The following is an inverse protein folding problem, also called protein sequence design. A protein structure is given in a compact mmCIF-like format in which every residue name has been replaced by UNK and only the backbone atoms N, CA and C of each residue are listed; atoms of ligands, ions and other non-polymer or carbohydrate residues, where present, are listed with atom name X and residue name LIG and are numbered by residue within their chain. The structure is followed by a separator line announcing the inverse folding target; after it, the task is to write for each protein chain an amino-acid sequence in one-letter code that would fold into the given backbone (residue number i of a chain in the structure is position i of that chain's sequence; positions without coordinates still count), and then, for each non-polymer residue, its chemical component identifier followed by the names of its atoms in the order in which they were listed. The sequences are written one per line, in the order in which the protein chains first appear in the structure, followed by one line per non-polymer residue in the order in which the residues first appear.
data_IF_479951590755
#
_entry.id   IF_479951590755
#
_cell.length_a   1.000
_cell.length_b   1.000
_cell.length_c   1.000
_cell.angle_alpha   90.00
_cell.angle_beta   90.00
_cell.angle_gamma   90.00
#
_symmetry.space_group_name_H-M   'P 1'
#
loop_
_entity.id
_entity.type
_entity.pdbx_description
1 polymer ?
#
# COMPACT_ATOMS: atom_id res chain seq x y z
N UNK A 1 5.25 -2.31 -15.50
CA UNK A 1 4.12 -2.43 -16.29
C UNK A 1 4.21 -2.62 -17.89
N UNK A 2 3.83 -1.54 -18.38
CA UNK A 2 3.84 -1.18 -19.69
C UNK A 2 4.95 -1.56 -20.75
N UNK A 3 6.71 -1.27 -19.91
CA UNK A 3 7.79 -0.90 -20.83
C UNK A 3 8.15 -2.48 -20.37
N UNK A 4 8.17 -3.25 -19.42
CA UNK A 4 8.36 -4.26 -19.18
C UNK A 4 7.26 -5.67 -18.97
N UNK A 5 7.59 -7.01 -18.32
CA UNK A 5 6.95 -8.40 -18.94
C UNK A 5 5.70 -8.04 -17.66
N UNK A 6 5.20 -7.24 -16.94
CA UNK A 6 4.32 -7.06 -15.64
C UNK A 6 2.67 -7.24 -16.40
N UNK A 7 2.60 -6.60 -17.33
CA UNK A 7 1.78 -6.45 -18.34
C UNK A 7 0.95 -7.95 -18.60
N UNK A 8 2.14 -8.77 -19.42
CA UNK A 8 1.72 -10.11 -19.49
C UNK A 8 1.79 -10.99 -18.65
N UNK A 9 2.45 -11.34 -17.47
CA UNK A 9 2.04 -11.31 -16.02
C UNK A 9 0.92 -11.55 -15.91
N UNK A 10 0.67 -10.72 -15.57
CA UNK A 10 -0.84 -10.20 -15.39
C UNK A 10 -2.04 -10.83 -16.12
N UNK A 11 -2.09 -10.51 -17.14
CA UNK A 11 -2.77 -11.19 -18.70
C UNK A 11 -2.97 -12.71 -18.19
N UNK A 12 -1.78 -13.19 -18.04
CA UNK A 12 -1.42 -14.91 -17.87
C UNK A 12 -2.33 -15.36 -16.38
N UNK A 13 -1.78 -14.74 -15.77
CA UNK A 13 -3.00 -14.84 -14.25
C UNK A 13 -4.44 -14.48 -14.35
N UNK A 14 -4.64 -13.41 -14.61
CA UNK A 14 -6.12 -13.23 -14.97
C UNK A 14 -7.05 -14.23 -15.86
N UNK A 15 -5.70 -14.58 -17.28
CA UNK A 15 -6.87 -15.20 -18.13
C UNK A 15 -7.34 -16.48 -17.72
N UNK A 16 -7.41 -17.00 -16.55
CA UNK A 16 -7.57 -18.26 -15.85
C UNK A 16 -9.34 -17.88 -15.38
N UNK A 17 -9.23 -16.56 -14.86
CA UNK A 17 -10.77 -16.31 -14.74
C UNK A 17 -11.32 -15.18 -15.33
N UNK A 18 -11.02 -15.05 -16.88
CA UNK A 18 -11.63 -14.65 -18.15
C UNK A 18 -11.72 -13.20 -17.65
N UNK A 19 -10.15 -13.22 -17.17
CA UNK A 19 -10.63 -11.29 -17.06
C UNK A 19 -9.32 -10.81 -18.07
N UNK A 20 -9.46 -9.46 -18.15
CA UNK A 20 -8.80 -8.02 -18.59
C UNK A 20 -7.71 -7.64 -17.65
N UNK A 21 -7.11 -7.05 -17.09
CA UNK A 21 -6.97 -6.19 -16.14
C UNK A 21 -6.05 -5.20 -16.61
N UNK A 22 -6.20 -3.90 -16.57
CA UNK A 22 -5.14 -3.02 -16.62
C UNK A 22 -5.24 -1.58 -15.11
N UNK A 23 -4.00 -1.18 -15.19
CA UNK A 23 -3.86 -0.32 -13.87
C UNK A 23 -4.31 1.25 -14.11
N UNK A 24 -5.97 1.47 -13.59
CA UNK A 24 -6.33 2.64 -13.12
C UNK A 24 -6.24 3.31 -11.95
N UNK A 25 -5.16 3.32 -11.14
CA UNK A 25 -5.23 4.46 -10.50
C UNK A 25 -4.17 3.48 -8.80
N UNK A 26 -3.27 4.60 -8.24
CA UNK A 26 -2.21 4.29 -7.65
C UNK A 26 -2.79 5.43 -6.33
N UNK A 27 -2.71 4.78 -5.27
CA UNK A 27 -2.92 5.33 -4.04
C UNK A 27 -1.40 6.62 -3.48
N UNK A 28 -0.24 6.10 -4.23
CA UNK A 28 0.65 6.68 -3.35
C UNK A 28 1.11 5.91 -2.06
N UNK A 29 2.40 5.93 -1.68
CA UNK A 29 2.56 5.63 -0.52
C UNK A 29 1.45 5.69 0.57
N UNK A 30 1.59 4.62 1.34
CA UNK A 30 0.26 4.71 2.36
C UNK A 30 1.14 4.62 3.43
N UNK A 31 -0.29 4.78 4.68
CA UNK A 31 0.49 5.04 5.77
C UNK A 31 0.75 4.04 6.78
N UNK A 32 1.40 3.62 7.60
CA UNK A 32 1.11 2.35 8.59
C UNK A 32 0.44 1.84 9.66
N UNK A 33 -0.80 3.00 9.73
CA UNK A 33 -1.70 2.76 10.00
C UNK A 33 -2.29 3.82 11.42
N UNK A 34 -3.68 3.65 12.12
CA UNK A 34 -4.41 4.29 13.11
C UNK A 34 -4.41 3.14 14.49
N UNK A 35 -3.22 3.86 15.48
CA UNK A 35 -3.53 3.21 17.07
C UNK A 35 -4.31 3.94 17.90
N UNK A 36 -4.81 3.24 18.77
CA UNK A 36 -5.40 3.40 19.97
C UNK A 36 -4.23 3.62 21.47
N UNK A 37 -3.23 2.88 21.01
CA UNK A 37 -2.33 2.79 21.89
C UNK A 37 -1.11 2.88 21.12
N UNK A 38 0.13 3.55 22.09
CA UNK A 38 1.01 3.76 21.18
C UNK A 38 1.91 2.37 21.09
N UNK A 39 3.23 2.58 19.69
CA UNK A 39 3.65 1.51 19.63
C UNK A 39 5.05 1.93 19.66
N UNK A 40 6.17 1.13 20.72
CA UNK A 40 7.36 1.83 20.69
C UNK A 40 8.37 0.78 20.43
N UNK A 41 8.03 -0.53 20.50
CA UNK A 41 8.76 -1.58 20.70
C UNK A 41 7.98 -3.03 19.74
N UNK A 42 8.66 -3.99 19.57
CA UNK A 42 7.60 -5.16 19.13
C UNK A 42 6.74 -6.22 19.92
N UNK A 43 7.50 -6.03 21.11
CA UNK A 43 6.09 -6.28 22.27
C UNK A 43 4.53 -5.55 22.45
N UNK A 44 4.68 -4.61 21.56
CA UNK A 44 3.79 -3.73 21.82
C UNK A 44 2.49 -4.08 20.90
N UNK A 45 3.28 -5.33 19.72
CA UNK A 45 2.08 -5.98 18.95
C UNK A 45 1.83 -7.00 19.41
N UNK A 46 2.26 -7.58 20.38
CA UNK A 46 1.46 -8.77 21.14
C UNK A 46 0.01 -8.74 21.53
N UNK A 47 -0.70 -9.41 21.14
CA UNK A 47 -1.99 -9.19 21.24
C UNK A 47 -2.92 -8.09 20.58
N UNK A 48 -1.92 -7.28 19.79
CA UNK A 48 -2.83 -6.12 18.96
C UNK A 48 -3.42 -6.86 18.21
N UNK A 49 -5.16 -6.45 18.53
CA UNK A 49 -6.04 -6.85 17.64
C UNK A 49 -6.14 -5.43 16.14
N UNK A 50 -5.87 -5.82 14.81
CA UNK A 50 -5.39 -4.93 14.03
C UNK A 50 -6.00 -5.69 12.63
N UNK A 51 -6.80 -4.50 12.44
CA UNK A 51 -7.80 -4.58 11.18
C UNK A 51 -6.80 -3.77 9.93
N UNK A 52 -6.33 -5.44 8.93
CA UNK A 52 -5.16 -5.03 7.99
C UNK A 52 -5.47 -5.93 7.08
N UNK A 53 -5.63 -6.04 5.87
CA UNK A 53 -6.22 -7.09 4.74
C UNK A 53 -4.69 -7.64 4.54
N UNK A 54 -4.78 -9.01 3.35
CA UNK A 54 -4.19 -9.49 2.67
C UNK A 54 -2.76 -9.87 3.50
N UNK A 55 -1.59 -9.97 3.23
CA UNK A 55 -0.14 -10.35 3.52
C UNK A 55 0.60 -9.34 4.66
N UNK A 56 0.02 -8.42 4.97
CA UNK A 56 -0.20 -7.62 5.95
C UNK A 56 -0.29 -7.84 7.43
N UNK A 57 -1.34 -8.73 7.13
CA UNK A 57 -2.14 -9.53 7.96
C UNK A 57 -1.19 -10.37 8.81
N UNK A 58 -0.84 -11.08 7.89
CA UNK A 58 0.36 -12.27 7.84
C UNK A 58 1.27 -11.87 8.90
N UNK A 59 1.85 -10.81 8.51
CA UNK A 59 2.96 -10.25 9.37
C UNK A 59 3.02 -9.52 10.48
N UNK A 60 1.24 -8.83 11.02
CA UNK A 60 0.96 -8.90 12.23
C UNK A 60 1.00 -10.09 12.95
N UNK A 61 0.24 -11.30 12.61
CA UNK A 61 0.04 -12.26 13.04
C UNK A 61 1.71 -12.87 13.57
N UNK A 62 2.44 -12.14 12.75
CA UNK A 62 3.89 -13.24 13.22
C UNK A 62 4.22 -12.58 14.27
N UNK A 63 4.02 -10.98 14.33
CA UNK A 63 4.14 -10.14 15.50
C UNK A 63 4.32 -10.83 16.66
N UNK A 64 2.77 -11.77 16.82
CA UNK A 64 2.29 -12.18 18.08
C UNK A 64 0.66 -11.33 18.38
N UNK A 65 0.34 -10.26 17.21
CA UNK A 65 -0.91 -9.52 17.04
C UNK A 65 -1.92 -10.38 16.74
N UNK A 66 -2.89 -10.26 16.26
CA UNK A 66 -4.82 -10.66 15.51
C UNK A 66 -4.63 -9.96 14.90
N UNK A 67 -4.78 -10.51 13.88
CA UNK A 67 -5.24 -9.48 12.64
C UNK A 67 -6.37 -9.73 12.28
N UNK A 68 -7.69 -8.92 11.75
CA UNK A 68 -8.85 -8.80 11.72
C UNK A 68 -9.41 -8.45 10.46
N UNK A 69 -10.03 -9.35 9.82
CA UNK A 69 -10.78 -8.91 8.09
C UNK A 69 -11.98 -8.75 8.60
N UNK A 70 -12.59 -6.97 8.25
CA UNK A 70 -13.58 -6.16 8.44
C UNK A 70 -13.93 -5.35 7.32
N UNK A 71 -15.17 -5.26 7.33
CA UNK A 71 -15.96 -4.26 5.96
C UNK A 71 -15.29 -2.85 6.19
N UNK A 72 -15.26 -1.97 5.60
CA UNK A 72 -14.30 -0.44 5.56
C UNK A 72 -15.58 0.66 6.76
N UNK A 73 -17.09 -0.05 6.59
CA UNK A 73 -18.05 0.26 7.44
C UNK A 73 -18.07 0.41 8.59
N UNK A 74 -17.46 -1.02 8.97
CA UNK A 74 -17.07 -1.27 10.28
C UNK A 74 -16.16 -0.63 11.33
N UNK A 75 -14.93 -0.24 10.35
CA UNK A 75 -13.40 0.28 10.97
C UNK A 75 -13.65 1.08 12.26
N UNK A 76 -14.08 2.04 11.92
CA UNK A 76 -14.50 3.34 12.44
C UNK A 76 -15.08 3.14 14.31
N UNK A 77 -16.20 2.63 13.85
CA UNK A 77 -17.29 1.77 14.91
C UNK A 77 -16.59 0.72 15.84
N UNK A 78 -15.84 0.12 15.52
CA UNK A 78 -15.03 -1.55 15.88
C UNK A 78 -13.77 -0.31 16.56
N UNK A 79 -13.33 0.40 15.99
CA UNK A 79 -11.95 1.52 16.81
C UNK A 79 -12.48 2.42 17.72
N UNK A 80 -13.26 2.83 17.50
CA UNK A 80 -13.71 3.66 18.59
C UNK A 80 -14.30 2.80 19.71
N UNK A 81 -14.99 1.76 19.81
CA UNK A 81 -15.60 0.87 21.02
C UNK A 81 -14.37 0.13 21.17
N UNK A 82 -13.17 0.16 20.93
CA UNK A 82 -12.03 -0.61 21.51
C UNK A 82 -12.15 -2.41 21.10
N UNK A 83 -13.33 -2.57 19.76
CA UNK A 83 -13.16 -4.59 19.52
C UNK A 83 -11.57 -4.47 18.77
N UNK A 84 -11.26 -3.34 18.28
CA UNK A 84 -10.16 -3.30 17.65
C UNK A 84 -8.93 -2.32 18.22
N UNK A 85 -7.72 -3.00 17.92
CA UNK A 85 -6.62 -1.71 18.86
C UNK A 85 -6.18 -0.81 17.98
N UNK A 86 -6.04 -1.29 16.48
CA UNK A 86 -5.56 -0.47 15.77
C UNK A 86 -6.49 -0.45 14.05
N UNK A 87 -6.22 0.07 13.04
CA UNK A 87 -6.72 -0.24 11.64
C UNK A 87 -5.58 0.66 10.88
N UNK A 88 -5.26 -0.02 9.36
CA UNK A 88 -4.47 0.60 8.68
C UNK A 88 -5.83 0.83 7.54
N UNK A 89 -5.25 1.58 6.60
CA UNK A 89 -6.68 1.95 5.53
C UNK A 89 -5.99 2.23 4.12
N UNK A 90 -5.28 3.49 4.09
CA UNK A 90 -4.80 3.65 2.90
C UNK A 90 -3.37 4.76 3.46
N UNK A 91 -4.30 6.12 3.31
CA UNK A 91 -3.49 7.54 3.73
C UNK A 91 -3.80 8.50 4.29
N UNK A 92 -2.97 9.51 4.76
CA UNK A 92 -3.96 11.01 5.15
C UNK A 92 -5.72 11.56 4.46
N UNK A 93 -5.71 11.59 3.75
CA UNK A 93 -6.56 12.06 2.71
C UNK A 93 -7.76 10.69 2.84
N UNK A 94 -7.66 9.44 2.59
CA UNK A 94 -9.30 8.78 2.60
C UNK A 94 -9.30 8.79 3.96
N UNK A 95 -8.13 8.62 4.74
CA UNK A 95 -8.36 8.27 6.38
C UNK A 95 -9.07 9.40 7.27
N UNK A 96 -8.70 10.41 6.52
CA UNK A 96 -9.49 11.69 7.20
C UNK A 96 -11.34 12.01 6.55
N UNK A 97 -11.14 11.55 5.57
CA UNK A 97 -12.64 11.15 4.92
C UNK A 97 -13.29 10.21 6.15
N UNK A 98 -12.64 9.30 6.66
CA UNK A 98 -13.61 8.37 7.09
C UNK A 98 -13.47 8.64 8.51
N UNK A 99 -12.83 9.35 9.30
CA UNK A 99 -12.88 10.28 10.46
C UNK A 99 -11.95 9.10 11.23
N UNK A 100 -11.01 8.63 10.72
CA UNK A 100 -9.82 7.76 11.82
C UNK A 100 -9.41 8.94 13.05
N UNK A 101 -8.87 10.33 12.52
CA UNK A 101 -7.91 10.55 13.21
C UNK A 101 -8.97 11.09 14.68
N UNK A 102 -10.65 10.75 14.54
CA UNK A 102 -11.42 11.61 15.34
C UNK A 102 -11.80 10.53 16.25
N UNK A 103 -11.35 9.16 16.49
CA UNK A 103 -10.89 7.76 17.07
C UNK A 103 -10.28 7.04 17.72
N UNK A 104 -8.89 7.38 16.61
CA UNK A 104 -7.87 7.10 16.83
C UNK A 104 -6.69 8.11 17.55
N UNK A 105 -5.42 8.07 18.34
CA UNK A 105 -4.63 8.87 18.57
C UNK A 105 -3.21 8.87 18.11
N UNK A 106 -3.20 7.69 17.42
CA UNK A 106 -1.48 7.55 17.18
C UNK A 106 -2.02 6.92 15.52
N UNK A 107 -0.87 8.37 14.20
CA UNK A 107 -0.70 7.65 13.21
C UNK A 107 0.39 7.47 12.84
N UNK A 108 0.64 6.20 12.14
CA UNK A 108 2.19 5.75 11.69
C UNK A 108 2.47 6.19 10.82
N UNK A 109 3.84 5.99 10.05
CA UNK A 109 4.37 6.12 8.86
C UNK A 109 5.71 5.69 8.72
N UNK A 110 5.92 5.14 7.52
CA UNK A 110 5.27 4.87 6.19
C UNK A 110 4.95 3.48 6.30
N UNK A 111 3.71 3.35 5.16
CA UNK A 111 3.13 1.65 4.77
C UNK A 111 4.18 0.94 4.70
N UNK A 112 4.52 0.14 5.43
CA UNK A 112 5.57 -1.12 5.12
C UNK A 112 5.09 -2.69 4.67
N UNK A 113 4.06 -2.52 5.09
CA UNK A 113 3.39 -3.87 4.71
C UNK A 113 2.56 -3.78 3.00
N UNK A 114 2.26 -2.18 2.90
CA UNK A 114 1.46 -2.13 1.21
C UNK A 114 1.75 -1.01 0.94
N UNK A 115 3.66 -0.51 0.10
CA UNK A 115 3.67 0.82 -0.06
C UNK A 115 2.94 1.63 -1.04
N UNK A 116 2.42 0.85 -1.76
CA UNK A 116 1.37 1.37 -2.92
C UNK A 116 0.36 0.68 -3.41
N UNK A 117 -1.26 0.73 -2.82
CA UNK A 117 -2.05 0.80 -3.48
C UNK A 117 -2.10 0.53 -4.84
N UNK A 118 -2.26 -0.36 -5.78
CA UNK A 118 -2.77 0.00 -7.42
C UNK A 118 -3.98 -0.31 -7.10
N UNK A 119 -5.06 0.49 -7.81
CA UNK A 119 -6.33 0.12 -8.40
C UNK A 119 -6.26 -0.32 -10.08
N UNK A 120 -7.43 -1.65 -10.15
CA UNK A 120 -7.43 -1.93 -11.72
C UNK A 120 -8.77 -1.64 -12.17
N UNK A 121 -8.81 -1.16 -13.01
CA UNK A 121 -10.06 -1.38 -14.27
C UNK A 121 -9.89 -3.07 -14.85
N UNK A 122 -10.96 -3.76 -14.25
CA UNK A 122 -11.06 -4.68 -15.12
C UNK A 122 -12.21 -4.89 -16.05
N UNK A 123 -12.02 -5.80 -17.37
CA UNK A 123 -13.05 -6.09 -18.11
C UNK A 123 -13.03 -7.74 -18.48
N UNK A 124 -14.27 -7.98 -18.98
CA UNK A 124 -14.43 -9.65 -19.11
C UNK A 124 -13.20 -10.14 -20.52
N UNK A 125 -12.59 -10.90 -20.48
CA UNK A 125 -11.77 -11.39 -21.36
C UNK A 125 -12.15 -11.35 -22.53
N UNK A 126 -13.85 -12.11 -22.86
CA UNK A 126 -13.86 -12.64 -24.12
C UNK A 126 -14.98 -11.28 -24.60
N UNK A 127 -15.26 -10.16 -24.11
CA UNK A 127 -15.79 -8.92 -24.78
C UNK A 127 -14.64 -8.18 -24.76
N UNK A 128 -13.76 -8.00 -24.22
CA UNK A 128 -11.75 -7.38 -24.43
C UNK A 128 -11.52 -8.04 -25.90
N UNK A 129 -11.93 -9.13 -25.68
CA UNK A 129 -11.02 -10.01 -27.08
C UNK A 129 -12.11 -9.19 -28.45
N UNK A 130 -13.24 -9.06 -28.47
CA UNK A 130 -13.98 -9.11 -29.31
C UNK A 130 -14.60 -7.37 -29.94
N UNK A 131 -13.89 -6.65 -29.09
CA UNK A 131 -14.07 -5.37 -29.69
C UNK A 131 -13.05 -4.61 -30.54
N UNK A 132 -13.81 -3.81 -31.03
CA UNK A 132 -12.33 -3.06 -32.31
C UNK A 132 -11.03 -2.74 -31.77
N UNK A 133 -10.34 -2.71 -32.69
CA UNK A 133 -9.42 -2.46 -32.03
C UNK A 133 -9.06 -1.27 -31.23
N UNK A 134 -9.45 -0.05 -32.35
CA UNK A 134 -9.52 1.40 -32.30
C UNK A 134 -10.11 1.48 -30.35
N UNK A 135 -11.02 1.04 -29.84
CA UNK A 135 -11.98 0.77 -28.59
C UNK A 135 -10.66 -0.13 -27.56
N UNK A 136 -9.77 -0.99 -27.55
CA UNK A 136 -8.83 -1.54 -26.80
C UNK A 136 -8.16 -0.20 -26.93
N UNK A 137 -7.32 0.24 -27.72
CA UNK A 137 -6.49 1.42 -27.87
C UNK A 137 -6.97 2.62 -26.63
N UNK A 138 -7.83 3.04 -27.26
CA UNK A 138 -9.04 4.15 -26.14
C UNK A 138 -8.94 3.72 -24.62
N UNK A 139 -9.87 2.37 -24.77
CA UNK A 139 -9.57 2.18 -22.86
C UNK A 139 -8.19 1.90 -22.09
N UNK A 140 -7.33 1.13 -23.30
CA UNK A 140 -5.54 1.23 -22.62
C UNK A 140 -4.92 2.72 -22.37
N UNK A 141 -4.91 3.47 -23.03
CA UNK A 141 -5.16 5.26 -22.77
C UNK A 141 -5.72 5.47 -21.75
N UNK A 142 -7.14 5.58 -21.59
CA UNK A 142 -7.69 6.25 -20.65
C UNK A 142 -7.41 5.19 -19.40
N UNK A 143 -7.01 4.58 -19.58
CA UNK A 143 -6.77 3.64 -18.07
C UNK A 143 -5.52 3.83 -17.47
N UNK A 144 -4.15 4.22 -18.15
CA UNK A 144 -2.97 4.72 -18.02
C UNK A 144 -3.63 6.26 -17.41
N UNK A 145 -4.32 7.11 -18.38
CA UNK A 145 -4.44 8.25 -17.98
C UNK A 145 -5.16 8.35 -16.59
N UNK A 146 -5.79 7.69 -15.92
CA UNK A 146 -6.81 7.74 -14.82
C UNK A 146 -5.68 7.32 -14.06
N UNK A 147 -4.56 6.24 -14.05
CA UNK A 147 -3.86 5.82 -13.41
C UNK A 147 -2.75 7.27 -12.28
N UNK A 148 -2.32 7.74 -13.48
CA UNK A 148 -1.77 9.12 -13.68
C UNK A 148 -2.19 9.60 -12.63
N UNK A 149 -3.38 10.64 -13.15
CA UNK A 149 -4.03 11.32 -12.62
C UNK A 149 -4.76 11.19 -11.10
N UNK A 150 -5.30 9.85 -10.53
CA UNK A 150 -5.26 9.23 -9.64
C UNK A 150 -4.12 9.41 -8.32
N UNK A 151 -2.82 8.99 -8.69
CA UNK A 151 -1.77 9.27 -7.87
C UNK A 151 -1.28 10.59 -7.63
N UNK A 152 -1.36 11.30 -9.17
CA UNK A 152 -1.16 12.96 -8.73
C UNK A 152 -1.87 13.66 -7.38
N UNK A 153 -3.40 13.58 -7.50
CA UNK A 153 -4.69 14.11 -6.84
C UNK A 153 -4.06 12.86 -5.77
N UNK A 154 -4.13 12.19 -5.17
CA UNK A 154 -3.36 11.34 -3.77
C UNK A 154 -2.16 11.92 -3.18
N UNK A 155 -0.94 12.26 -3.79
CA UNK A 155 0.12 12.66 -3.34
C UNK A 155 -0.28 14.70 -3.10
N UNK A 156 -0.85 14.96 -3.69
CA UNK A 156 -1.17 16.63 -3.42
C UNK A 156 -2.61 16.43 -1.97
N UNK A 157 -3.24 15.61 -2.12
CA UNK A 157 -4.44 15.59 -1.32
C UNK A 157 -3.98 15.01 0.38
N UNK A 158 -2.34 13.97 -0.13
CA UNK A 158 -2.62 13.08 1.06
C UNK A 158 -1.14 14.31 1.90
N UNK A 159 -0.73 15.11 1.00
CA UNK A 159 -0.21 15.96 2.15
C UNK A 159 -0.79 17.40 2.55
N UNK A 160 -1.52 17.99 1.87
CA UNK A 160 -2.94 18.45 2.65
C UNK A 160 -3.17 18.16 4.16
N UNK A 161 -4.12 16.75 3.86
CA UNK A 161 -4.45 16.11 4.83
C UNK A 161 -3.56 15.51 6.16
N UNK A 162 -2.63 15.28 6.04
CA UNK A 162 -1.28 15.42 6.87
C UNK A 162 -0.67 16.43 7.47
N UNK A 163 -1.41 17.50 6.62
CA UNK A 163 -0.98 18.86 7.30
C UNK A 163 -2.07 19.21 8.31
N UNK A 164 -3.04 18.60 7.68
CA UNK A 164 -3.94 18.92 8.74
C UNK A 164 -4.24 18.38 10.02
N UNK A 165 -3.94 16.96 9.66
CA UNK A 165 -4.31 15.98 10.96
C UNK A 165 -2.61 16.35 11.97
N UNK A 166 -2.20 16.27 11.38
CA UNK A 166 -0.54 17.28 12.29
C UNK A 166 -1.19 18.39 13.12
N UNK A 167 -1.93 19.56 13.17
CA UNK A 167 -2.43 20.07 13.88
C UNK A 167 -3.85 19.92 15.07
N UNK A 168 -4.22 18.42 14.78
CA UNK A 168 -5.30 18.10 15.42
C UNK A 168 -4.49 17.91 16.89
N UNK A 169 -5.27 18.65 17.81
CA UNK A 169 -4.25 18.34 19.53
C UNK A 169 -4.37 16.82 19.98
N UNK A 170 -5.09 16.09 18.91
CA UNK A 170 -5.63 14.12 19.96
C UNK A 170 -5.02 13.29 19.33
N UNK A 171 -4.18 13.90 17.89
CA UNK A 171 -3.71 12.96 16.95
C UNK A 171 -1.50 13.13 17.10
N UNK A 172 -1.31 12.18 17.24
CA UNK A 172 0.26 11.87 17.38
C UNK A 172 1.01 11.19 15.68
N UNK A 173 1.22 12.12 15.23
CA UNK A 173 1.85 11.44 14.02
C UNK A 173 3.41 10.99 14.08
N UNK A 174 3.58 9.96 14.18
CA UNK A 174 4.78 9.13 14.48
C UNK A 174 5.63 8.59 13.32
N UNK A 175 6.86 7.70 13.36
CA UNK A 175 7.53 6.88 12.20
C UNK A 175 7.41 5.93 13.50
N UNK A 176 7.62 4.16 12.94
CA UNK A 176 7.94 3.30 13.96
C UNK A 176 9.35 3.39 13.48
N UNK A 177 10.12 2.55 15.04
CA UNK A 177 11.42 2.40 15.18
C UNK A 177 12.24 1.61 14.14
N UNK A 178 13.16 1.81 13.85
CA UNK A 178 14.12 0.77 13.01
C UNK A 178 14.27 -0.47 13.52
N UNK A 179 13.92 -1.33 14.41
CA UNK A 179 13.81 -2.48 15.22
C UNK A 179 11.91 -3.32 14.31
N UNK A 180 11.39 -2.26 14.45
CA UNK A 180 9.99 -2.80 13.97
C UNK A 180 10.25 -2.73 12.25
N UNK A 181 10.87 -1.44 11.83
CA UNK A 181 10.77 -1.51 10.41
C UNK A 181 11.47 -2.78 9.58
N UNK A 182 12.89 -3.46 10.80
CA UNK A 182 13.63 -4.95 10.16
C UNK A 182 13.09 -5.64 10.03
N UNK A 183 12.05 -5.66 11.40
CA UNK A 183 11.13 -7.15 11.40
C UNK A 183 10.33 -6.92 10.84
N UNK A 184 9.22 -6.09 9.92
CA UNK A 184 8.57 -5.75 8.62
C UNK A 184 9.06 -6.27 8.03
N UNK A 185 10.34 -5.91 7.10
CA UNK A 185 10.84 -6.00 5.85
C UNK A 185 11.20 -7.77 5.92
N UNK A 186 12.01 -8.18 7.17
CA UNK A 186 12.51 -9.49 7.12
C UNK A 186 11.00 -10.88 7.42
N UNK A 187 9.81 -10.26 8.09
CA UNK A 187 8.48 -11.23 7.67
C UNK A 187 8.15 -10.98 6.31
N UNK A 188 7.70 -9.47 5.74
CA UNK A 188 7.91 -9.86 4.63
C UNK A 188 8.23 -10.26 3.20
N UNK A 189 9.32 -10.52 3.32
CA UNK A 189 10.55 -11.38 2.61
C UNK A 189 10.83 -12.71 2.98
N UNK A 190 9.95 -13.33 4.55
CA UNK A 190 9.75 -14.95 4.86
C UNK A 190 8.61 -15.03 4.05
N UNK A 191 7.52 -14.47 4.55
CA UNK A 191 6.41 -14.78 3.66
C UNK A 191 6.21 -14.89 2.18
N UNK A 192 6.78 -13.77 1.39
CA UNK A 192 6.41 -13.95 -0.19
C UNK A 192 7.64 -15.45 -0.87
N UNK A 193 9.04 -15.48 0.15
CA UNK A 193 9.50 -16.49 -0.09
C UNK A 193 8.95 -17.88 0.13
N UNK A 194 7.94 -17.94 0.91
CA UNK A 194 6.97 -19.27 1.19
C UNK A 194 6.37 -19.48 0.21
N UNK A 195 5.15 -18.15 -0.34
CA UNK A 195 4.61 -18.23 -0.94
C UNK A 195 4.96 -19.15 -2.51
N UNK A 196 6.37 -18.70 -2.45
CA UNK A 196 6.98 -18.73 -4.15
C UNK A 196 6.86 -20.11 -4.22
N UNK A 197 7.16 -21.11 -2.84
CA UNK A 197 7.39 -22.42 -3.22
C UNK A 197 6.37 -23.32 -3.73
N UNK A 198 5.02 -22.84 -3.42
CA UNK A 198 3.48 -23.26 -4.13
C UNK A 198 2.95 -23.29 -5.16
N UNK A 199 3.71 -22.17 -5.57
CA UNK A 199 3.43 -21.75 -7.32
C UNK A 199 4.35 -21.73 -8.15
N UNK A 200 4.68 -22.23 -9.30
CA UNK A 200 5.09 -21.98 -10.42
C UNK A 200 4.64 -20.17 -10.99
N UNK A 201 3.84 -19.87 -10.79
CA UNK A 201 3.14 -18.64 -11.18
C UNK A 201 3.44 -17.88 -10.34
N UNK A 202 3.42 -17.81 -9.22
CA UNK A 202 3.89 -17.30 -8.14
C UNK A 202 5.72 -16.87 -8.47
N UNK A 203 6.19 -17.74 -8.71
CA UNK A 203 7.77 -17.86 -8.50
C UNK A 203 8.06 -16.81 -9.62
N UNK A 204 7.61 -17.36 -10.99
CA UNK A 204 7.89 -16.19 -12.06
C UNK A 204 7.34 -14.54 -11.61
N UNK A 205 6.00 -14.23 -10.83
CA UNK A 205 6.31 -12.82 -10.95
C UNK A 205 6.92 -12.47 -9.82
N UNK A 206 7.24 -13.25 -8.86
CA UNK A 206 8.47 -12.66 -8.25
C UNK A 206 9.25 -12.12 -8.33
N UNK A 207 10.32 -13.47 -9.19
CA UNK A 207 11.40 -13.35 -9.73
C UNK A 207 11.62 -11.63 -10.99
N UNK A 208 10.45 -11.85 -11.54
CA UNK A 208 10.26 -10.44 -12.42
C UNK A 208 10.09 -9.30 -11.59
N UNK A 209 9.65 -9.18 -9.97
CA UNK A 209 9.67 -8.46 -9.21
C UNK A 209 11.08 -8.26 -8.62
N UNK A 210 11.23 -9.32 -8.41
CA UNK A 210 13.08 -9.00 -7.64
C UNK A 210 14.22 -8.09 -8.98
N UNK A 211 13.86 -8.77 -10.00
CA UNK A 211 14.90 -7.88 -11.23
C UNK A 211 14.66 -6.54 -11.47
N UNK A 212 13.41 -6.59 -11.17
CA UNK A 212 13.18 -4.78 -11.27
C UNK A 212 13.26 -4.32 -9.89
N UNK A 213 13.07 -4.39 -9.11
CA UNK A 213 13.41 -3.81 -7.70
C UNK A 213 15.16 -3.38 -7.90
N UNK A 214 15.87 -4.28 -8.07
CA UNK A 214 17.36 -4.73 -8.32
C UNK A 214 17.91 -2.99 -9.00
N UNK A 215 17.31 -3.17 -10.37
CA UNK A 215 17.06 -2.18 -11.45
C UNK A 215 16.96 -0.80 -11.10
N UNK A 216 15.83 -0.94 -10.57
CA UNK A 216 15.37 0.18 -9.73
C UNK A 216 16.16 0.91 -8.50
N UNK A 217 16.42 -0.03 -7.66
CA UNK A 217 17.03 0.80 -6.50
C UNK A 217 18.81 0.87 -7.25
N UNK A 218 19.30 0.71 -7.90
CA UNK A 218 20.51 1.02 -8.71
C UNK A 218 20.00 2.83 -8.60
N UNK A 219 18.84 2.57 -10.01
CA UNK A 219 18.87 4.19 -10.17
C UNK A 219 18.70 4.75 -9.23
N UNK A 220 18.02 4.58 -8.10
CA UNK A 220 17.19 5.53 -7.16
C UNK A 220 18.12 6.15 -6.46
N UNK A 221 19.62 5.25 -6.09
CA UNK A 221 20.88 5.56 -5.16
C UNK A 221 21.31 6.84 -5.86
N UNK A 222 21.05 6.98 -6.80
CA UNK A 222 22.02 8.46 -7.45
C UNK A 222 20.37 9.19 -8.24
N UNK A 223 19.39 9.41 -8.07
CA UNK A 223 18.06 10.09 -8.60
C UNK A 223 17.26 9.92 -7.52
N UNK A 224 16.54 9.90 -7.53
CA UNK A 224 14.89 10.53 -7.05
C UNK A 224 15.34 10.19 -5.58
N UNK A 225 15.86 9.28 -4.70
CA UNK A 225 15.59 9.14 -3.35
C UNK A 225 17.24 9.80 -3.06
N UNK A 226 17.88 9.99 -3.71
CA UNK A 226 19.24 10.96 -3.76
C UNK A 226 18.98 12.53 -3.70
N UNK A 227 18.28 12.87 -4.06
CA UNK A 227 17.08 14.35 -4.70
C UNK A 227 16.75 14.52 -3.36
N UNK A 228 16.25 13.42 -3.02
CA UNK A 228 14.94 13.66 -1.71
C UNK A 228 15.82 13.45 -0.47
N UNK A 229 16.83 12.99 -0.45
CA UNK A 229 17.32 12.84 0.83
C UNK A 229 17.75 14.60 1.11
N UNK A 230 18.50 15.32 0.32
CA UNK A 230 19.29 16.49 -0.08
C UNK A 230 18.42 17.58 0.20
N UNK A 231 17.02 17.47 -0.70
CA UNK A 231 15.93 18.66 -0.57
C UNK A 231 15.23 18.54 0.96
N UNK A 232 15.06 17.64 1.59
CA UNK A 232 14.75 17.60 3.22
C UNK A 232 16.05 17.98 4.42
N UNK A 233 17.44 17.44 4.04
CA UNK A 233 18.53 18.20 4.80
C UNK A 233 18.65 19.97 4.14
N UNK A 234 18.54 20.19 3.39
CA UNK A 234 19.01 21.40 2.97
C UNK A 234 17.61 22.58 3.19
N UNK A 235 16.16 22.11 3.03
CA UNK A 235 15.18 23.06 2.39
C UNK A 235 14.23 23.17 3.71
N UNK A 236 14.51 21.96 4.79
CA UNK A 236 13.74 21.87 5.96
C UNK A 236 13.92 23.12 6.98
N UNK A 237 15.12 23.86 6.77
CA UNK A 237 15.24 25.29 7.46
C UNK A 237 14.91 26.25 7.08
N UNK A 238 14.48 25.94 6.05
CA UNK A 238 13.61 28.55 5.64
C UNK A 238 12.28 27.76 6.11
#
# INVERSE_FOLDING_TARGET
LKHGKGQKLWDNLYSKYNLKGFPAGNTGTTMGGWYNKEINNLNDFKGLKMRIPGLGGEIINRLGGISVNMSGGEVINSLKLGAIDAAEWAGPWPDTIMGFHKVAKYYYGPGMHEPHTLCEFMINKKIWEGLPEEYKIIIENASYASYLEVLTEYFYKNAQALRLIKKEKNVDVRSFSSEIVEMFFKHSEDIVKENSKDSEEYKKIYKSWLENIELFNEYHKYSDNAYMKLRLKYQSNS
#
